data_IF_332915481450
#
_entry.id   IF_332915481450
#
_cell.length_a   1.000
_cell.length_b   1.000
_cell.length_c   1.000
_cell.angle_alpha   90.00
_cell.angle_beta   90.00
_cell.angle_gamma   90.00
#
_symmetry.space_group_name_H-M   'P 1'
#
loop_
_entity.id
_entity.type
_entity.pdbx_description
1 polymer ?
#
# COMPACT_ATOMS: atom_id res chain seq x y z
N UNK A 1 2.24 -8.73 0.86
CA UNK A 1 1.42 -7.55 -0.51
C UNK A 1 1.87 -6.19 0.14
N UNK A 2 1.50 -5.66 1.17
CA UNK A 2 1.30 -4.40 1.55
C UNK A 2 2.90 -4.46 2.21
N UNK A 3 3.34 -5.04 2.69
CA UNK A 3 4.82 -4.85 3.41
C UNK A 3 5.79 -4.03 3.05
N UNK A 4 6.27 -3.38 2.05
CA UNK A 4 7.42 -3.00 1.61
C UNK A 4 6.90 -1.42 2.09
N UNK A 5 5.35 -0.91 1.94
CA UNK A 5 4.59 0.12 2.35
C UNK A 5 5.61 0.95 3.70
N UNK A 6 6.06 0.07 4.71
CA UNK A 6 6.62 0.57 5.87
C UNK A 6 7.63 1.24 5.70
N UNK A 7 8.83 0.86 4.43
CA UNK A 7 9.50 1.03 3.97
C UNK A 7 9.17 2.44 2.58
N UNK A 8 8.12 3.24 2.78
CA UNK A 8 8.05 4.00 1.99
C UNK A 8 9.11 5.08 1.91
N UNK A 9 9.29 5.29 2.95
CA UNK A 9 10.18 6.62 3.29
C UNK A 9 11.19 6.39 2.02
N UNK A 10 12.38 5.33 2.70
CA UNK A 10 13.25 4.92 1.48
C UNK A 10 13.22 4.49 0.55
N UNK A 11 12.29 4.44 0.11
CA UNK A 11 11.78 3.85 -1.65
C UNK A 11 11.59 5.70 -2.01
N UNK A 12 11.16 6.29 -1.89
CA UNK A 12 10.68 7.66 -1.82
C UNK A 12 12.03 8.28 -2.42
N UNK A 13 13.17 8.14 -1.20
CA UNK A 13 15.09 8.36 -1.73
C UNK A 13 15.03 7.78 -2.64
N UNK A 14 14.38 5.77 -2.99
CA UNK A 14 15.20 5.59 -4.08
C UNK A 14 15.02 5.90 -5.47
N UNK A 15 13.50 6.72 -5.46
CA UNK A 15 12.86 7.54 -6.50
C UNK A 15 13.59 8.54 -6.79
N UNK A 16 14.43 9.66 -5.44
CA UNK A 16 14.89 10.90 -5.86
C UNK A 16 16.22 10.67 -6.33
N UNK A 17 17.09 9.59 -5.54
CA UNK A 17 18.52 9.31 -5.33
C UNK A 17 18.63 8.52 -6.68
N UNK A 18 18.12 7.87 -7.50
CA UNK A 18 18.40 7.11 -8.83
C UNK A 18 19.80 7.52 -9.58
N UNK A 19 20.49 7.76 -9.25
CA UNK A 19 21.64 8.27 -10.14
C UNK A 19 21.64 7.88 -11.41
N UNK A 20 21.85 8.70 -12.12
CA UNK A 20 21.80 8.55 -13.70
C UNK A 20 23.18 8.26 -14.52
N UNK A 21 23.96 8.11 -13.64
CA UNK A 21 24.94 7.30 -14.62
C UNK A 21 24.85 6.82 -15.82
N UNK A 22 25.01 7.25 -17.09
CA UNK A 22 24.64 6.72 -18.51
C UNK A 22 24.92 5.76 -18.21
N UNK A 23 23.89 4.06 -18.29
CA UNK A 23 24.17 2.59 -18.79
C UNK A 23 23.72 2.63 -19.92
N UNK A 24 25.01 3.11 -21.00
CA UNK A 24 24.50 2.27 -22.15
C UNK A 24 23.73 1.24 -22.68
N UNK A 25 23.85 0.50 -22.00
CA UNK A 25 23.06 -1.14 -22.02
C UNK A 25 21.48 -0.73 -21.94
N UNK A 26 20.96 0.12 -20.59
CA UNK A 26 19.91 0.37 -20.00
C UNK A 26 19.19 1.15 -21.18
N UNK A 27 19.78 2.10 -21.90
CA UNK A 27 19.57 3.30 -22.59
C UNK A 27 18.95 2.78 -24.24
N UNK A 28 20.10 1.55 -24.23
CA UNK A 28 19.75 0.91 -25.60
C UNK A 28 18.86 -0.14 -25.63
N UNK A 29 18.64 -0.65 -23.93
CA UNK A 29 17.31 -1.62 -24.10
C UNK A 29 16.10 -1.04 -24.17
N UNK A 30 15.17 0.51 -23.28
CA UNK A 30 14.75 1.28 -23.40
C UNK A 30 14.02 2.08 -24.33
N UNK A 31 15.36 1.95 -25.22
CA UNK A 31 15.02 2.66 -26.61
C UNK A 31 14.57 1.37 -27.84
N UNK A 32 14.97 0.38 -27.85
CA UNK A 32 14.10 -0.84 -28.51
C UNK A 32 13.13 -1.23 -27.54
N UNK A 33 12.47 -0.41 -26.37
CA UNK A 33 11.53 -0.86 -25.47
C UNK A 33 10.49 -0.33 -26.83
N UNK A 34 9.24 -1.47 -26.54
CA UNK A 34 8.25 -0.83 -28.02
C UNK A 34 7.29 0.52 -26.96
N UNK A 35 7.70 1.64 -27.66
CA UNK A 35 6.69 2.56 -27.21
C UNK A 35 5.18 1.86 -27.67
N UNK A 36 4.76 1.18 -28.55
CA UNK A 36 3.11 0.50 -28.83
C UNK A 36 3.25 -0.40 -27.82
N UNK A 37 3.48 -1.05 -26.86
CA UNK A 37 3.25 -1.72 -26.10
C UNK A 37 2.69 -1.03 -24.72
N UNK A 38 3.40 -0.15 -24.57
CA UNK A 38 3.54 0.77 -23.21
C UNK A 38 3.19 2.15 -23.38
N UNK A 39 2.05 2.68 -23.71
CA UNK A 39 1.67 4.00 -24.40
C UNK A 39 1.15 4.69 -23.08
N UNK A 40 1.62 5.43 -23.10
CA UNK A 40 0.83 6.68 -21.90
C UNK A 40 0.70 8.19 -22.24
N UNK A 41 -0.15 8.45 -21.27
CA UNK A 41 -0.79 9.57 -21.93
C UNK A 41 0.71 10.47 -21.36
N UNK A 42 0.84 10.50 -20.50
CA UNK A 42 1.89 11.42 -19.67
C UNK A 42 3.19 11.63 -19.40
N UNK A 43 3.94 10.04 -19.33
CA UNK A 43 5.13 9.80 -19.82
C UNK A 43 5.46 8.62 -21.19
N UNK A 44 6.93 8.94 -21.43
CA UNK A 44 7.44 8.31 -22.82
C UNK A 44 7.60 6.42 -21.88
N UNK A 45 7.15 6.08 -22.54
CA UNK A 45 7.30 4.10 -22.38
C UNK A 45 8.73 3.93 -22.33
N UNK A 46 9.88 4.58 -22.79
CA UNK A 46 11.27 4.75 -22.59
C UNK A 46 11.67 5.16 -21.39
N UNK A 47 11.28 6.47 -20.84
CA UNK A 47 11.00 7.31 -19.51
C UNK A 47 10.75 5.92 -18.86
N UNK A 48 10.04 5.78 -18.41
CA UNK A 48 9.22 4.55 -17.53
C UNK A 48 9.98 3.77 -17.60
N UNK A 49 10.82 2.65 -18.68
CA UNK A 49 11.69 1.71 -18.51
C UNK A 49 12.78 2.07 -17.97
N UNK A 50 13.30 3.20 -18.51
CA UNK A 50 14.87 4.04 -17.58
C UNK A 50 14.92 3.72 -16.38
N UNK A 51 13.57 4.88 -15.84
CA UNK A 51 13.58 5.14 -14.47
C UNK A 51 13.71 3.35 -13.41
N UNK A 52 12.63 2.54 -14.31
CA UNK A 52 12.79 1.73 -13.18
C UNK A 52 14.11 0.79 -13.35
N UNK A 53 14.87 1.03 -14.33
CA UNK A 53 15.78 -0.16 -14.54
C UNK A 53 17.18 0.76 -13.82
N UNK A 54 17.09 1.64 -13.54
CA UNK A 54 17.92 2.91 -12.53
C UNK A 54 17.65 2.87 -10.94
N UNK A 55 15.98 2.64 -11.06
CA UNK A 55 15.76 2.16 -9.68
C UNK A 55 16.16 0.53 -8.98
N UNK A 56 16.15 -0.21 -10.09
CA UNK A 56 16.79 -1.44 -9.68
C UNK A 56 18.20 -1.65 -9.68
N UNK A 57 19.00 -0.80 -10.67
CA UNK A 57 20.51 -0.93 -10.19
C UNK A 57 21.06 0.22 -9.17
N UNK A 58 20.03 0.73 -8.50
CA UNK A 58 19.86 1.73 -7.25
C UNK A 58 19.99 0.93 -6.14
N UNK A 59 18.88 0.15 -6.30
CA UNK A 59 18.65 -1.36 -5.12
C UNK A 59 19.97 -2.19 -4.90
N UNK A 60 20.29 -2.60 -6.04
CA UNK A 60 21.21 -3.70 -6.41
C UNK A 60 22.74 -3.21 -5.99
N UNK A 61 22.64 -2.01 -6.21
CA UNK A 61 24.22 -1.69 -5.98
C UNK A 61 24.48 -1.19 -3.93
N UNK A 62 23.56 -1.02 -4.14
CA UNK A 62 23.37 -0.49 -2.12
C UNK A 62 23.39 -1.36 -1.50
N UNK A 63 23.25 -3.12 -2.08
CA UNK A 63 23.47 -4.33 -1.07
C UNK A 63 24.74 -4.98 -1.62
N UNK A 64 25.09 -4.73 -2.88
CA UNK A 64 26.49 -5.33 -3.27
C UNK A 64 27.31 -4.67 -2.49
N UNK A 65 27.72 -3.37 -2.42
CA UNK A 65 28.35 -2.82 -1.28
C UNK A 65 28.52 -3.41 -0.12
N UNK A 66 27.34 -3.88 0.76
CA UNK A 66 27.68 -4.32 1.73
C UNK A 66 27.42 -5.66 1.61
N UNK A 67 27.26 -6.53 1.07
CA UNK A 67 27.34 -7.95 0.83
C UNK A 67 27.61 -8.50 -1.05
N UNK A 68 28.55 -8.53 -1.19
CA UNK A 68 28.65 -9.58 -3.05
C UNK A 68 27.58 -10.36 -2.98
N UNK A 69 27.09 -11.15 -1.60
CA UNK A 69 26.34 -12.21 -2.23
C UNK A 69 24.49 -11.97 -1.81
N UNK A 70 24.30 -10.71 -1.59
CA UNK A 70 23.18 -9.77 -1.13
C UNK A 70 22.52 -9.61 -2.75
N UNK A 71 20.98 -9.34 -2.45
CA UNK A 71 20.36 -9.39 -3.81
C UNK A 71 19.24 -8.45 -3.21
N UNK A 72 18.97 -7.75 -3.97
CA UNK A 72 17.28 -7.49 -3.92
C UNK A 72 15.90 -8.16 -2.76
N UNK A 73 16.09 -7.69 -1.67
CA UNK A 73 14.69 -8.00 -0.68
C UNK A 73 13.36 -8.51 -2.09
N UNK A 74 12.38 -9.48 -1.40
CA UNK A 74 10.80 -9.29 -2.13
C UNK A 74 10.64 -8.18 -1.66
N UNK A 75 10.80 -7.44 -0.52
CA UNK A 75 10.43 -5.95 -0.56
C UNK A 75 10.41 -4.90 -1.59
N UNK A 76 11.55 -5.41 -2.16
CA UNK A 76 11.85 -4.13 -2.90
C UNK A 76 11.33 -4.86 -4.15
N UNK A 77 11.22 -6.04 -4.50
CA UNK A 77 10.50 -6.70 -5.58
C UNK A 77 9.32 -6.19 -5.77
N UNK A 78 8.26 -5.60 -4.34
CA UNK A 78 7.57 -5.30 -4.56
C UNK A 78 6.71 -4.07 -4.77
N UNK A 79 7.99 -3.33 -4.02
CA UNK A 79 8.04 -1.58 -4.07
C UNK A 79 8.09 -1.74 -6.04
N UNK A 80 9.00 -2.13 -6.27
CA UNK A 80 9.34 -1.88 -8.23
C UNK A 80 8.13 -2.63 -8.86
N UNK A 81 7.53 -3.58 -8.48
CA UNK A 81 6.16 -3.93 -8.76
C UNK A 81 4.74 -2.74 -8.76
N UNK A 82 4.76 -2.57 -7.68
CA UNK A 82 3.90 -1.61 -6.92
C UNK A 82 4.46 -0.12 -8.20
N UNK A 83 5.50 0.38 -7.80
CA UNK A 83 5.65 1.78 -8.36
C UNK A 83 5.52 1.58 -10.09
N UNK A 84 5.63 0.10 -10.72
CA UNK A 84 5.51 0.06 -12.30
C UNK A 84 3.57 0.00 -12.30
N UNK A 85 3.03 -1.00 -11.47
CA UNK A 85 1.88 -0.30 -11.80
C UNK A 85 1.02 0.91 -11.62
N UNK A 86 1.50 2.07 -10.48
CA UNK A 86 1.11 3.51 -10.45
C UNK A 86 1.60 4.07 -11.92
N UNK A 87 2.22 3.82 -12.72
CA UNK A 87 2.93 4.76 -14.10
C UNK A 87 2.18 3.78 -14.97
N UNK A 88 1.58 2.49 -14.73
CA UNK A 88 0.68 1.79 -15.73
C UNK A 88 -0.68 2.09 -15.60
N UNK A 89 -1.25 3.03 -14.23
CA UNK A 89 -2.72 3.37 -13.69
C UNK A 89 -3.50 4.12 -14.79
N UNK A 90 -4.43 3.48 -15.27
CA UNK A 90 -5.60 3.83 -16.01
C UNK A 90 -5.92 3.56 -17.35
N UNK A 91 -4.63 2.24 -17.79
CA UNK A 91 -4.96 1.86 -19.04
C UNK A 91 -5.11 0.10 -19.10
N UNK A 92 -6.11 -0.57 -18.58
CA UNK A 92 -6.06 -1.78 -17.71
C UNK A 92 -5.74 -2.38 -18.52
N UNK A 93 -6.01 -2.58 -20.42
CA UNK A 93 -5.83 -3.59 -21.49
C UNK A 93 -4.51 -3.61 -21.98
N UNK A 94 -3.38 -2.68 -21.79
CA UNK A 94 -1.72 -2.12 -22.00
C UNK A 94 -1.00 -3.35 -20.56
N UNK A 95 -1.61 -2.56 -19.61
CA UNK A 95 -0.93 -2.78 -18.52
C UNK A 95 -0.07 -4.29 -18.36
N UNK A 96 -0.83 -5.28 -18.42
CA UNK A 96 -0.87 -6.85 -18.67
C UNK A 96 0.58 -6.85 -19.61
N UNK A 97 0.11 -6.28 -20.96
CA UNK A 97 1.06 -6.55 -22.17
C UNK A 97 2.52 -5.88 -21.33
N UNK A 98 2.40 -4.73 -20.79
CA UNK A 98 3.52 -3.96 -20.74
C UNK A 98 4.26 -4.50 -19.37
N UNK A 99 3.85 -5.60 -18.60
CA UNK A 99 4.44 -6.08 -17.74
C UNK A 99 5.26 -7.29 -18.06
N UNK A 100 4.17 -7.92 -19.13
CA UNK A 100 4.88 -8.74 -19.58
C UNK A 100 6.23 -8.69 -20.33
N UNK A 101 6.40 -7.51 -21.28
CA UNK A 101 7.49 -6.81 -22.21
C UNK A 101 8.44 -6.83 -20.95
N UNK A 102 8.41 -5.85 -19.61
CA UNK A 102 9.35 -5.97 -18.40
C UNK A 102 10.07 -7.04 -17.62
N UNK A 103 8.95 -8.47 -17.89
CA UNK A 103 9.22 -9.70 -17.27
C UNK A 103 10.58 -10.21 -18.84
N UNK A 104 10.05 -9.91 -20.11
CA UNK A 104 10.67 -10.49 -20.93
C UNK A 104 11.98 -10.27 -20.61
N UNK A 105 12.21 -8.54 -20.77
CA UNK A 105 13.80 -8.06 -20.63
C UNK A 105 14.27 -8.54 -19.44
N UNK A 106 13.87 -8.54 -18.19
CA UNK A 106 14.46 -9.03 -17.19
C UNK A 106 15.06 -10.60 -17.46
N UNK A 107 14.07 -11.60 -17.95
CA UNK A 107 14.54 -13.17 -18.39
C UNK A 107 15.18 -13.23 -18.92
N UNK A 108 14.81 -12.32 -20.38
CA UNK A 108 15.68 -13.04 -21.83
C UNK A 108 17.14 -12.18 -21.81
N UNK A 109 17.82 -11.84 -21.22
CA UNK A 109 19.52 -11.41 -20.74
C UNK A 109 20.04 -12.59 -19.61
N UNK A 110 20.75 -13.71 -20.64
CA UNK A 110 21.05 -14.51 -20.04
C UNK A 110 22.72 -14.40 -19.54
N UNK A 111 22.92 -13.09 -19.31
CA UNK A 111 24.32 -11.90 -19.31
C UNK A 111 24.07 -10.90 -18.71
N UNK A 112 23.45 -10.62 -17.21
CA UNK A 112 23.68 -9.48 -16.80
C UNK A 112 23.51 -8.28 -17.80
N UNK A 113 22.27 -8.06 -17.44
CA UNK A 113 22.10 -6.74 -17.96
C UNK A 113 22.59 -5.11 -17.12
N UNK A 114 22.90 -5.73 -16.23
CA UNK A 114 24.03 -4.76 -14.60
C UNK A 114 24.25 -6.30 -14.41
N UNK A 115 26.23 -5.94 -14.45
CA UNK A 115 27.07 -6.75 -14.04
C UNK A 115 27.07 -7.25 -12.68
N UNK A 116 27.05 -8.70 -11.76
CA UNK A 116 26.52 -8.63 -10.57
C UNK A 116 25.35 -8.65 -10.27
N UNK A 117 24.51 -8.25 -10.93
CA UNK A 117 22.72 -8.32 -10.30
C UNK A 117 22.40 -10.07 -10.60
N UNK A 118 21.63 -10.40 -9.53
CA UNK A 118 20.84 -11.86 -9.40
C UNK A 118 19.42 -11.74 -10.31
N UNK A 119 19.44 -12.60 -11.23
CA UNK A 119 17.92 -12.94 -11.73
C UNK A 119 16.54 -12.47 -10.58
N UNK A 120 15.65 -11.74 -10.77
CA UNK A 120 14.62 -11.31 -10.18
C UNK A 120 14.06 -13.06 -10.14
N UNK A 121 13.25 -13.79 -8.98
CA UNK A 121 13.38 -14.82 -8.42
C UNK A 121 11.86 -14.92 -8.74
N UNK A 122 10.82 -12.84 -8.33
CA UNK A 122 9.52 -13.51 -8.57
C UNK A 122 9.33 -12.62 -10.16
N UNK A 123 8.58 -12.61 -10.58
CA UNK A 123 7.84 -11.76 -12.03
C UNK A 123 7.00 -10.89 -11.30
N UNK A 124 6.96 -9.69 -11.85
CA UNK A 124 5.83 -7.89 -12.02
C UNK A 124 4.73 -9.31 -12.87
N UNK A 125 3.76 -8.52 -11.91
CA UNK A 125 2.43 -9.16 -12.51
C UNK A 125 1.86 -7.40 -12.04
N UNK A 126 0.60 -7.57 -12.85
CA UNK A 126 -0.62 -6.71 -12.63
C UNK A 126 -1.54 -6.35 -11.14
N UNK A 127 -1.68 -5.31 -10.58
CA UNK A 127 -2.09 -5.58 -9.52
C UNK A 127 -3.13 -5.06 -9.87
N UNK A 128 -4.38 -5.49 -8.66
CA UNK A 128 -5.77 -5.34 -8.61
C UNK A 128 -5.89 -4.06 -8.46
N UNK A 129 -7.01 -3.68 -9.39
CA UNK A 129 -7.17 -2.17 -8.94
C UNK A 129 -7.30 -1.34 -7.85
N UNK A 130 -8.20 -1.96 -6.92
CA UNK A 130 -8.64 -1.55 -5.39
C UNK A 130 -7.41 -1.75 -4.34
N UNK A 131 -6.63 -3.09 -4.67
CA UNK A 131 -5.45 -3.37 -4.47
C UNK A 131 -3.90 -2.14 -4.33
N UNK A 132 -3.98 -1.61 -5.70
CA UNK A 132 -2.91 -0.87 -5.64
C UNK A 132 -3.49 0.78 -5.14
N UNK A 133 -5.03 0.75 -5.04
CA UNK A 133 -4.96 2.12 -4.18
C UNK A 133 -5.00 2.14 -2.85
N UNK A 134 -5.01 0.94 -2.55
CA UNK A 134 -4.81 0.33 -1.10
C UNK A 134 -3.12 1.04 -0.96
N UNK A 135 -2.26 0.27 -1.93
CA UNK A 135 -1.00 0.25 -1.43
C UNK A 135 -0.44 1.98 -1.82
N UNK A 136 -1.32 2.88 -2.38
CA UNK A 136 -1.10 4.18 -2.44
C UNK A 136 -1.55 4.83 -1.42
N UNK A 137 -2.14 4.43 -1.42
CA UNK A 137 -2.75 5.10 0.56
C UNK A 137 -1.67 4.69 1.71
N UNK A 138 -1.39 3.17 1.98
CA UNK A 138 -0.17 3.44 2.83
C UNK A 138 0.82 3.79 2.35
N UNK A 139 1.49 3.91 1.20
CA UNK A 139 2.47 4.35 0.80
C UNK A 139 2.50 5.66 1.54
N UNK A 140 1.70 6.39 1.08
CA UNK A 140 1.66 7.95 1.61
C UNK A 140 1.62 8.35 2.85
N UNK A 141 0.81 7.13 3.44
CA UNK A 141 1.14 7.17 5.23
C UNK A 141 2.40 7.08 5.73
N UNK A 142 2.88 6.12 5.36
CA UNK A 142 4.00 5.95 5.84
C UNK A 142 5.15 6.92 5.61
N UNK A 143 5.16 7.89 4.62
CA UNK A 143 6.11 8.91 3.57
C UNK A 143 5.72 10.28 4.53
N UNK A 144 4.03 10.38 4.84
CA UNK A 144 3.81 11.25 6.00
C UNK A 144 4.25 11.69 7.06
N UNK A 145 4.10 9.96 7.41
CA UNK A 145 4.74 10.00 8.66
C UNK A 145 5.95 10.30 9.50
N UNK A 146 6.96 10.08 8.55
CA UNK A 146 8.13 9.94 8.70
C UNK A 146 8.43 11.63 8.50
N UNK A 147 7.86 12.30 7.67
CA UNK A 147 7.86 14.07 7.26
C UNK A 147 7.78 14.64 8.69
N UNK A 148 6.66 13.49 9.19
CA UNK A 148 5.86 14.37 11.15
C UNK A 148 7.26 14.21 11.90
N UNK A 149 7.80 12.62 11.67
CA UNK A 149 8.79 12.56 12.71
C UNK A 149 10.34 14.09 12.61
N UNK A 150 10.32 13.56 11.12
CA UNK A 150 11.68 14.51 10.75
C UNK A 150 11.48 15.92 11.31
N UNK A 151 10.43 16.57 11.19
CA UNK A 151 9.94 17.67 11.93
C UNK A 151 10.22 17.84 13.49
N UNK A 152 9.26 16.88 14.43
CA UNK A 152 8.79 16.86 15.45
C UNK A 152 10.36 17.09 16.67
N UNK A 153 11.43 16.00 15.38
CA UNK A 153 12.84 16.05 15.91
C UNK A 153 14.28 17.04 15.42
N UNK A 154 13.43 17.70 14.81
CA UNK A 154 14.69 18.74 14.40
C UNK A 154 14.71 20.30 15.25
N UNK A 155 15.88 20.02 16.04
CA UNK A 155 16.38 21.20 16.98
C UNK A 155 16.90 22.10 16.50
N UNK A 156 17.34 21.89 15.15
CA UNK A 156 18.19 22.90 14.54
C UNK A 156 16.98 23.83 13.53
N UNK A 157 16.05 24.23 13.70
CA UNK A 157 15.03 24.88 12.81
C UNK A 157 15.03 26.00 12.95
N UNK A 158 15.64 27.31 12.15
CA UNK A 158 14.83 28.60 12.11
C UNK A 158 13.69 28.91 12.17
N UNK A 159 13.46 27.81 11.14
CA UNK A 159 12.23 28.25 10.14
C UNK A 159 10.72 27.73 10.86
N UNK A 160 9.60 28.29 11.11
CA UNK A 160 8.76 28.11 11.35
C UNK A 160 8.04 27.02 10.68
N UNK A 161 8.38 25.92 10.77
CA UNK A 161 7.52 24.68 10.13
C UNK A 161 6.37 24.16 10.55
N UNK A 162 5.78 25.09 11.60
CA UNK A 162 4.70 24.78 11.91
C UNK A 162 3.30 24.34 10.84
N UNK A 163 3.12 25.53 9.87
CA UNK A 163 2.42 24.78 8.84
C UNK A 163 2.68 23.67 8.09
N UNK A 164 3.89 23.37 7.54
CA UNK A 164 4.00 22.34 6.84
C UNK A 164 4.01 21.18 7.68
N UNK A 165 3.90 20.98 9.22
CA UNK A 165 3.37 20.04 10.07
C UNK A 165 2.01 19.42 10.17
N UNK A 166 1.39 21.24 10.24
CA UNK A 166 0.14 20.97 10.00
C UNK A 166 -0.42 20.29 8.44
N UNK A 167 0.19 20.59 7.84
CA UNK A 167 -0.32 19.73 6.34
C UNK A 167 0.09 18.29 6.23
N UNK A 168 1.05 17.75 6.78
CA UNK A 168 1.41 16.29 7.07
C UNK A 168 0.69 16.01 7.59
N UNK A 169 0.38 16.46 8.53
CA UNK A 169 -0.64 15.55 9.69
C UNK A 169 -2.39 15.93 9.44
N UNK A 170 -2.54 16.64 8.55
CA UNK A 170 -3.50 17.07 7.59
C UNK A 170 -3.89 15.84 7.05
N UNK A 171 -2.36 15.35 5.93
CA UNK A 171 -2.35 14.66 4.61
C UNK A 171 -2.65 13.27 5.28
N UNK A 172 -1.87 12.90 6.74
CA UNK A 172 -1.92 11.88 7.06
C UNK A 172 -3.53 11.11 7.80
N UNK A 173 -4.12 12.43 8.77
CA UNK A 173 -5.42 11.97 8.82
C UNK A 173 -6.66 11.60 7.58
N UNK A 174 -6.94 12.37 6.84
CA UNK A 174 -7.64 12.15 5.60
C UNK A 174 -7.06 10.97 4.83
N UNK A 175 -5.77 10.60 4.83
CA UNK A 175 -5.56 9.34 4.01
C UNK A 175 -5.94 7.75 4.99
N UNK A 176 -5.76 8.11 6.54
CA UNK A 176 -6.16 6.98 7.07
C UNK A 176 -7.51 6.86 6.99
N UNK A 177 -8.34 7.83 7.59
CA UNK A 177 -9.55 8.20 7.33
C UNK A 177 -10.34 7.58 6.03
N UNK A 178 -9.55 7.69 4.64
CA UNK A 178 -9.93 7.35 3.65
C UNK A 178 -9.60 5.48 3.50
N UNK A 179 -8.43 5.20 3.98
CA UNK A 179 -8.16 3.88 4.15
C UNK A 179 -9.39 3.07 5.22
N UNK A 180 -9.18 3.41 5.96
CA UNK A 180 -10.25 2.46 7.00
C UNK A 180 -11.96 2.77 6.00
N UNK A 181 -12.29 3.62 4.99
CA UNK A 181 -13.16 3.86 4.57
C UNK A 181 -13.27 2.70 3.59
N UNK A 182 -12.37 2.55 2.62
CA UNK A 182 -11.74 1.30 1.93
C UNK A 182 -11.85 -0.33 2.20
N UNK A 183 -11.82 -0.05 3.50
CA UNK A 183 -11.67 -1.09 3.98
C UNK A 183 -13.56 -1.82 4.44
N UNK A 184 -14.66 -0.74 4.40
CA UNK A 184 -15.96 -1.13 4.96
C UNK A 184 -16.14 -2.23 3.72
N UNK A 185 -15.85 -2.39 2.68
CA UNK A 185 -16.25 -3.39 1.27
C UNK A 185 -15.64 -4.66 1.00
N UNK A 186 -14.49 -4.59 2.33
CA UNK A 186 -13.48 -5.71 2.16
C UNK A 186 -11.95 -5.49 2.61
N UNK A 187 -11.02 -6.25 2.37
CA UNK A 187 -9.77 -6.29 2.14
C UNK A 187 -9.38 -6.30 3.72
N UNK A 188 -9.30 -7.75 4.46
CA UNK A 188 -8.88 -7.92 5.81
C UNK A 188 -7.32 -7.54 6.01
N UNK A 189 -6.48 -7.97 5.05
CA UNK A 189 -5.01 -7.39 4.85
C UNK A 189 -4.87 -6.43 4.90
N UNK A 190 -5.66 -5.44 4.18
CA UNK A 190 -5.04 -4.00 4.10
C UNK A 190 -5.73 -3.27 5.56
N UNK A 191 -6.90 -3.91 6.08
CA UNK A 191 -7.33 -3.16 7.73
C UNK A 191 -6.26 -4.02 8.37
N UNK A 192 -5.53 -4.72 8.43
CA UNK A 192 -4.44 -5.08 9.50
C UNK A 192 -3.65 -4.05 8.89
N UNK A 193 -3.01 -3.94 8.00
CA UNK A 193 -1.71 -2.99 7.30
C UNK A 193 -2.35 -1.48 8.17
N UNK A 194 -3.34 -0.86 7.67
CA UNK A 194 -3.64 0.42 8.69
C UNK A 194 -3.69 -0.40 10.34
N UNK A 195 -3.97 -1.25 10.86
CA UNK A 195 -4.32 -1.24 12.30
C UNK A 195 -2.39 -0.99 12.94
N UNK A 196 -1.71 -1.69 11.95
CA UNK A 196 -0.05 -1.70 12.23
C UNK A 196 0.23 -0.62 12.15
N UNK A 197 0.28 0.60 11.21
CA UNK A 197 0.38 1.76 10.67
C UNK A 197 -0.17 2.58 12.15
N UNK A 198 -1.40 2.19 12.96
CA UNK A 198 -1.93 3.20 13.53
C UNK A 198 -1.41 3.00 15.01
N UNK A 199 -0.99 1.56 15.23
CA UNK A 199 -0.03 1.54 16.47
C UNK A 199 1.33 2.23 16.59
N UNK A 200 1.81 1.97 15.66
CA UNK A 200 3.33 2.71 14.84
C UNK A 200 3.05 4.37 15.10
N UNK A 201 1.75 4.71 14.50
CA UNK A 201 1.61 6.99 14.71
C UNK A 201 1.49 6.55 15.96
N UNK A 202 0.78 6.02 16.99
CA UNK A 202 0.60 6.33 18.20
C UNK A 202 1.82 6.16 19.45
N UNK A 203 2.73 5.21 19.25
CA UNK A 203 3.97 5.01 19.69
C UNK A 203 5.04 5.34 19.41
N UNK A 204 5.00 6.57 18.45
CA UNK A 204 6.23 7.40 17.47
C UNK A 204 6.16 9.03 17.45
N UNK A 205 4.69 9.22 17.34
CA UNK A 205 4.43 10.35 16.89
C UNK A 205 3.33 10.99 18.30
N UNK A 206 1.94 10.35 18.34
CA UNK A 206 1.10 10.80 19.41
C UNK A 206 1.53 10.47 20.92
N UNK A 207 2.54 9.96 21.54
CA UNK A 207 3.02 9.78 22.87
C UNK A 207 4.29 9.71 23.18
N UNK A 208 4.59 10.17 22.20
CA UNK A 208 6.28 11.07 21.72
C UNK A 208 6.39 12.85 22.34
N UNK A 209 7.32 13.19 23.02
CA UNK A 209 7.71 14.21 23.23
C UNK A 209 8.04 15.54 21.81
N UNK A 210 7.04 16.11 21.36
CA UNK A 210 7.60 17.02 20.70
C UNK A 210 8.67 17.85 20.69
N UNK A 211 10.13 17.58 20.33
CA UNK A 211 11.29 18.33 20.44
C UNK A 211 11.24 19.84 20.00
N UNK A 212 10.49 19.88 18.87
CA UNK A 212 10.21 21.13 18.20
C UNK A 212 8.89 22.03 18.35
N UNK A 213 8.08 21.34 19.06
CA UNK A 213 6.92 22.20 19.26
C UNK A 213 6.55 22.40 18.02
N UNK A 214 6.57 22.27 17.11
CA UNK A 214 5.85 22.26 15.96
C UNK A 214 4.50 21.43 15.13
N UNK A 215 4.38 20.30 15.94
CA UNK A 215 3.39 19.48 15.19
C UNK A 215 2.47 19.16 16.16
N UNK A 216 2.73 18.96 17.51
CA UNK A 216 0.99 18.70 18.27
C UNK A 216 0.52 19.80 18.78
N UNK A 217 0.46 20.95 18.47
CA UNK A 217 -0.39 21.85 18.19
C UNK A 217 -1.81 21.86 16.98
N UNK A 218 -1.82 20.92 16.32
CA UNK A 218 -2.84 20.83 15.36
C UNK A 218 -3.78 19.58 15.90
N UNK A 219 -5.12 19.97 15.63
CA UNK A 219 -6.46 19.38 15.89
C UNK A 219 -6.20 18.06 15.11
N UNK A 220 -5.67 18.01 14.06
CA UNK A 220 -5.68 16.66 13.48
C UNK A 220 -4.32 16.35 13.68
N UNK A 221 -3.69 16.65 14.87
CA UNK A 221 -2.07 15.74 14.88
C UNK A 221 -2.95 14.47 15.16
N UNK A 222 -3.57 14.04 16.16
CA UNK A 222 -3.81 12.42 16.53
C UNK A 222 -4.76 11.91 15.28
N UNK A 223 -4.84 10.37 15.03
CA UNK A 223 -5.49 9.36 14.23
C UNK A 223 -6.97 9.30 14.85
N UNK A 224 -8.04 9.49 13.65
CA UNK A 224 -8.98 8.70 14.31
C UNK A 224 -9.10 7.76 15.36
N UNK A 225 -9.92 7.82 16.56
CA UNK A 225 -10.21 7.21 17.49
C UNK A 225 -11.40 6.09 16.97
N UNK A 226 -12.41 6.38 16.36
CA UNK A 226 -13.13 5.24 15.84
C UNK A 226 -13.18 4.61 14.83
N UNK A 227 -13.39 3.17 14.97
CA UNK A 227 -12.44 2.24 13.91
C UNK A 227 -14.09 1.73 13.31
N UNK A 228 -14.92 2.37 12.25
CA UNK A 228 -16.12 2.54 12.01
C UNK A 228 -15.87 1.22 10.85
N UNK A 229 -14.67 0.74 10.57
CA UNK A 229 -14.78 -0.58 10.06
C UNK A 229 -15.48 -2.21 11.24
N UNK A 230 -14.77 -1.71 12.01
CA UNK A 230 -15.15 -3.03 13.60
C UNK A 230 -16.26 -2.70 13.80
N UNK A 231 -17.00 -1.10 13.76
CA UNK A 231 -18.55 -1.11 14.07
C UNK A 231 -19.29 -1.30 12.58
N UNK A 232 -18.79 -1.54 11.59
CA UNK A 232 -19.60 -1.81 10.23
C UNK A 232 -19.96 -3.57 10.66
N UNK A 233 -18.62 -3.79 10.99
CA UNK A 233 -18.69 -5.83 11.03
C UNK A 233 -19.16 -5.97 11.87
N UNK A 234 -19.47 -5.58 13.07
CA UNK A 234 -20.72 -6.29 14.29
C UNK A 234 -21.87 -5.59 14.37
N UNK A 235 -22.29 -4.74 13.69
CA UNK A 235 -23.57 -3.77 12.88
C UNK A 235 -24.14 -5.18 11.36
N UNK A 236 -23.46 -5.76 11.05
CA UNK A 236 -23.28 -6.87 10.14
C UNK A 236 -23.88 -8.23 10.79
N UNK A 237 -22.90 -8.38 11.77
CA UNK A 237 -23.11 -10.01 12.91
C UNK A 237 -24.56 -9.78 13.30
N UNK A 238 -24.91 -8.52 14.15
CA UNK A 238 -26.29 -8.44 14.60
C UNK A 238 -27.19 -8.49 13.74
N UNK A 239 -27.08 -7.54 12.92
CA UNK A 239 -28.22 -8.14 11.98
C UNK A 239 -28.87 -9.95 10.92
N UNK A 240 -27.30 -10.06 11.00
CA UNK A 240 -27.41 -11.66 10.49
C UNK A 240 -27.84 -12.55 11.66
N UNK A 241 -27.65 -11.83 12.58
CA UNK A 241 -28.54 -13.09 14.16
C UNK A 241 -29.91 -12.65 14.40
N UNK A 242 -30.07 -11.35 13.74
CA UNK A 242 -31.62 -11.27 14.17
C UNK A 242 -32.21 -11.73 13.12
N UNK A 243 -31.87 -11.78 11.43
CA UNK A 243 -32.12 -12.30 10.61
C UNK A 243 -32.25 -14.13 10.79
N UNK A 244 -31.26 -14.72 11.14
CA UNK A 244 -31.38 -16.02 11.36
C UNK A 244 -32.19 -16.28 13.11
N UNK A 245 -32.50 -15.24 13.95
CA UNK A 245 -33.18 -15.50 14.69
C UNK A 245 -34.55 -16.05 14.29
N UNK A 246 -34.73 -17.77 14.98
CA UNK A 246 -35.38 -18.14 14.20
C UNK A 246 -37.01 -17.68 14.44
N UNK A 247 -37.45 -18.04 13.44
CA UNK A 247 -39.36 -18.34 13.32
C UNK A 247 -39.75 -19.75 13.64
N UNK A 248 -38.73 -20.57 14.40
CA UNK A 248 -38.89 -21.20 14.67
C UNK A 248 -40.12 -21.46 16.30
N UNK A 249 -40.00 -19.91 16.64
CA UNK A 249 -41.12 -19.41 17.33
C UNK A 249 -42.53 -19.80 16.83
N UNK A 250 -42.79 -19.17 15.68
CA UNK A 250 -44.25 -19.29 14.95
C UNK A 250 -44.31 -20.55 14.09
N UNK A 251 -43.52 -21.67 14.42
CA UNK A 251 -43.47 -23.12 14.32
C UNK A 251 -43.56 -23.47 15.55
N UNK A 252 -43.43 -23.47 16.49
CA UNK A 252 -43.82 -24.00 18.23
C UNK A 252 -45.01 -23.85 18.36
N UNK A 253 -45.48 -22.47 18.19
CA UNK A 253 -47.14 -21.72 18.52
C UNK A 253 -48.04 -23.16 17.80
N UNK A 254 -48.27 -23.26 16.86
CA UNK A 254 -48.98 -24.05 15.98
C UNK A 254 -49.18 -25.66 16.24
N UNK A 255 -47.72 -26.21 16.66
CA UNK A 255 -47.52 -27.51 17.01
C UNK A 255 -48.17 -27.71 18.27
N UNK A 256 -47.61 -26.49 19.40
CA UNK A 256 -48.61 -27.25 20.93
C UNK A 256 -50.24 -26.74 20.88
N UNK A 257 -50.92 -26.22 19.75
CA UNK A 257 -52.28 -25.78 19.77
C UNK A 257 -52.85 -27.04 19.14
N UNK A 258 -52.00 -27.66 18.08
CA UNK A 258 -52.64 -29.55 17.52
C UNK A 258 -53.03 -29.97 18.37
N UNK A 259 -51.45 -30.09 19.51
CA UNK A 259 -51.59 -31.49 20.61
C UNK A 259 -52.52 -31.13 21.57
N UNK A 260 -52.87 -29.78 21.66
CA UNK A 260 -54.18 -29.36 22.78
C UNK A 260 -55.56 -30.05 22.09
N UNK A 261 -55.27 -29.95 21.16
CA UNK A 261 -57.05 -30.37 20.69
C UNK A 261 -57.29 -31.72 20.14
N UNK A 262 -56.12 -32.23 20.32
CA UNK A 262 -56.21 -33.76 19.89
C UNK A 262 -56.50 -34.59 21.22
N UNK A 263 -56.30 -33.97 22.74
CA UNK A 263 -56.44 -34.48 23.93
C UNK A 263 -57.69 -34.11 24.73
N UNK A 264 -58.37 -33.02 23.88
CA UNK A 264 -59.50 -32.66 24.07
C UNK A 264 -61.08 -33.18 23.22
N UNK A 265 -60.32 -33.93 22.45
CA UNK A 265 -61.41 -35.22 21.33
C UNK A 265 -61.30 -36.54 22.42
N UNK A 266 -60.39 -36.70 23.69
CA UNK A 266 -60.47 -37.87 24.00
C UNK A 266 -61.16 -38.54 25.49
N UNK A 267 -61.90 -37.40 25.82
CA UNK A 267 -62.97 -37.60 26.60
C UNK A 267 -64.50 -37.46 26.09
#
# INVERSE_FOLDING_TARGET
MYGFCNNSPYYEMVIEKKKKEVVQKIEDTCKAFSSNVCSFENSSAENICKDFFYMYKYLHEYYYLRDFKSTLTNEDFDFLNYWLNVKLKGENSKASTCVDEFNRIIKGKSENFISGIKKLEKDLHVIDSGNLENMEILYELYNTKQKIVDIMFDLNNTEDKKEICKGHTKKCYDNYTKGMNNCLNGYDDFYKALKLFERDYKSLIEEVDDKSGKCKSNDLFRLPENDVVLEAKQRRIMRINISSSPLILLFVIPLLYRVKKITLIKV
#
